data_IF_762562683548
#
_entry.id   IF_762562683548
#
_cell.length_a   1.000
_cell.length_b   1.000
_cell.length_c   1.000
_cell.angle_alpha   90.00
_cell.angle_beta   90.00
_cell.angle_gamma   90.00
#
_symmetry.space_group_name_H-M   'P 1'
#
loop_
_entity.id
_entity.type
_entity.pdbx_description
1 polymer ?
#
# COMPACT_ATOMS: atom_id res chain seq x y z
N UNK A 1 -47.74 31.26 -14.45
CA UNK A 1 -46.40 31.48 -14.55
C UNK A 1 -45.59 31.65 -14.02
N UNK A 2 -44.46 30.83 -14.29
CA UNK A 2 -43.52 30.88 -12.89
C UNK A 2 -42.77 29.62 -13.29
N UNK A 3 -42.30 28.57 -13.72
CA UNK A 3 -41.58 27.66 -14.37
C UNK A 3 -39.96 27.78 -13.42
N UNK A 4 -39.64 27.02 -12.31
CA UNK A 4 -39.05 27.65 -11.48
C UNK A 4 -38.92 26.03 -10.01
N UNK A 5 -37.73 25.39 -9.56
CA UNK A 5 -36.60 24.96 -10.16
C UNK A 5 -36.01 23.55 -9.53
N UNK A 6 -36.35 22.84 -10.58
CA UNK A 6 -34.78 21.47 -10.21
C UNK A 6 -33.42 22.11 -8.94
N UNK A 7 -32.85 20.92 -7.94
CA UNK A 7 -33.32 19.65 -7.88
C UNK A 7 -33.32 19.27 -6.85
N UNK A 8 -33.72 18.35 -6.27
CA UNK A 8 -33.78 17.72 -4.92
C UNK A 8 -32.52 16.74 -5.01
N UNK A 9 -31.53 16.49 -3.80
CA UNK A 9 -30.62 16.27 -3.14
C UNK A 9 -29.96 15.54 -3.96
N UNK A 10 -28.99 16.25 -4.21
CA UNK A 10 -27.34 16.13 -4.86
C UNK A 10 -26.60 15.52 -3.30
N UNK A 11 -26.28 14.27 -3.25
CA UNK A 11 -26.02 13.26 -2.10
C UNK A 11 -24.60 13.05 -2.70
N UNK A 12 -23.72 14.18 -2.57
CA UNK A 12 -22.63 14.50 -2.65
C UNK A 12 -21.91 14.17 -1.16
N UNK A 13 -21.54 13.37 -1.27
CA UNK A 13 -20.35 12.60 0.22
C UNK A 13 -19.21 12.68 -1.17
N UNK A 14 -18.16 13.20 -0.69
CA UNK A 14 -16.95 13.37 -2.20
C UNK A 14 -15.92 12.72 -1.21
N UNK A 15 -15.75 12.41 -0.17
CA UNK A 15 -14.92 11.92 0.97
C UNK A 15 -14.20 10.77 0.48
N UNK A 16 -15.11 9.32 -0.41
CA UNK A 16 -14.19 8.04 0.09
C UNK A 16 -13.95 6.91 -0.87
N UNK A 17 -14.06 7.92 -2.13
CA UNK A 17 -13.30 7.27 -3.28
C UNK A 17 -11.84 6.72 -3.43
N UNK A 18 -10.97 7.31 -2.58
CA UNK A 18 -9.63 7.66 -2.58
C UNK A 18 -8.44 6.89 -1.24
N UNK A 19 -9.24 6.08 -0.89
CA UNK A 19 -8.63 5.15 0.71
C UNK A 19 -7.95 3.88 -0.42
N UNK A 20 -8.31 3.35 -1.63
CA UNK A 20 -7.59 2.17 -1.74
C UNK A 20 -6.12 2.36 -1.91
N UNK A 21 -5.53 1.66 -1.02
CA UNK A 21 -3.83 1.33 -1.69
C UNK A 21 -3.87 0.02 -2.10
N UNK A 22 -2.69 0.17 -2.95
CA UNK A 22 -2.63 -1.01 -3.63
C UNK A 22 -1.21 -1.32 -2.78
N UNK A 23 -1.06 -2.74 -2.09
CA UNK A 23 -0.48 -3.43 -1.32
C UNK A 23 0.28 -4.47 -2.15
N UNK A 24 1.44 -4.43 -2.61
CA UNK A 24 2.12 -5.27 -3.52
C UNK A 24 3.55 -5.78 -3.48
N UNK A 25 3.74 -7.28 -4.04
CA UNK A 25 5.35 -7.76 -3.94
C UNK A 25 6.35 -6.79 -4.98
N UNK A 26 7.26 -6.31 -4.61
CA UNK A 26 8.26 -5.62 -5.66
C UNK A 26 9.36 -6.52 -5.61
N UNK A 27 9.40 -7.78 -5.19
CA UNK A 27 10.15 -8.95 -5.34
C UNK A 27 10.02 -9.48 -6.64
N UNK A 28 8.45 -9.61 -7.06
CA UNK A 28 8.31 -10.16 -8.59
C UNK A 28 8.18 -8.98 -9.45
N UNK A 29 9.44 -9.52 -10.62
CA UNK A 29 8.96 -8.81 -12.08
C UNK A 29 8.00 -8.12 -12.66
N UNK A 30 6.68 -9.47 -12.11
CA UNK A 30 5.57 -9.41 -13.23
C UNK A 30 5.04 -8.47 -12.39
N UNK A 31 4.95 -7.76 -11.15
CA UNK A 31 4.56 -6.73 -10.23
C UNK A 31 5.54 -5.26 -10.77
N UNK A 32 6.67 -5.73 -10.93
CA UNK A 32 7.39 -4.31 -11.28
C UNK A 32 6.66 -4.01 -12.89
N UNK A 33 6.34 -5.07 -14.06
CA UNK A 33 5.58 -4.54 -15.08
C UNK A 33 4.26 -3.88 -14.98
N UNK A 34 3.51 -3.99 -13.77
CA UNK A 34 2.35 -4.33 -13.70
C UNK A 34 2.18 -2.67 -12.83
N UNK A 35 2.87 -2.50 -11.70
CA UNK A 35 3.14 -1.48 -11.22
C UNK A 35 3.07 0.16 -12.02
N UNK A 36 3.87 0.39 -13.45
CA UNK A 36 3.38 1.88 -14.05
C UNK A 36 1.87 1.60 -14.43
N UNK A 37 1.27 0.79 -14.28
CA UNK A 37 -0.27 1.03 -14.76
C UNK A 37 -1.21 1.29 -13.95
N UNK A 38 -1.15 1.09 -12.40
CA UNK A 38 -1.50 1.53 -11.17
C UNK A 38 -1.66 2.83 -11.14
N UNK A 39 -2.54 3.69 -11.22
CA UNK A 39 -3.02 5.36 -11.17
C UNK A 39 -3.46 5.40 -9.54
N UNK A 40 -3.50 4.58 -8.78
CA UNK A 40 -3.60 4.69 -7.26
C UNK A 40 -2.52 4.90 -6.81
N UNK A 41 -2.62 5.01 -5.69
CA UNK A 41 -1.56 4.74 -3.79
C UNK A 41 -0.76 3.34 -4.33
N UNK A 42 0.10 3.00 -4.75
CA UNK A 42 0.80 1.84 -4.45
C UNK A 42 1.78 1.81 -3.38
N UNK A 43 1.74 0.62 -2.84
CA UNK A 43 2.19 0.23 -1.59
C UNK A 43 3.25 -0.74 -1.54
N UNK A 44 4.80 -0.99 -1.80
CA UNK A 44 5.60 -2.12 -2.23
C UNK A 44 6.22 -2.38 -1.45
N UNK A 45 6.00 -3.89 -0.42
CA UNK A 45 6.58 -4.57 0.17
C UNK A 45 7.78 -5.22 -0.32
N UNK A 46 8.35 -6.12 0.06
CA UNK A 46 9.41 -7.34 -0.64
C UNK A 46 10.65 -7.97 0.58
N UNK A 47 11.81 -8.25 0.21
CA UNK A 47 13.17 -8.56 0.98
C UNK A 47 14.02 -7.47 0.06
N UNK A 48 13.65 -7.33 -1.27
CA UNK A 48 14.79 -6.89 -2.42
C UNK A 48 14.53 -5.18 -2.28
N UNK A 49 15.76 -4.63 -2.02
CA UNK A 49 16.17 -3.31 -1.54
C UNK A 49 15.17 -2.10 -2.64
N UNK A 50 14.34 -2.55 -3.15
CA UNK A 50 13.41 -1.48 -3.88
C UNK A 50 11.96 -0.87 -3.90
N UNK A 51 11.72 -1.44 -2.51
CA UNK A 51 10.61 -1.40 -2.22
C UNK A 51 10.15 -0.39 -0.96
N UNK A 52 9.44 -0.21 -0.29
CA UNK A 52 8.68 1.10 0.46
C UNK A 52 9.11 0.12 1.63
N UNK A 53 8.79 -1.12 1.64
CA UNK A 53 8.73 -1.80 2.85
C UNK A 53 9.52 -3.00 2.98
N UNK A 54 10.44 -3.01 3.60
CA UNK A 54 11.76 -4.19 4.02
C UNK A 54 11.57 -5.00 4.85
N UNK A 55 11.82 -6.18 4.84
CA UNK A 55 12.21 -7.47 6.42
C UNK A 55 13.72 -7.23 5.93
N UNK A 56 14.12 -6.26 6.69
CA UNK A 56 15.96 -6.35 6.82
C UNK A 56 15.97 -7.78 8.16
N UNK A 57 17.33 -8.27 7.93
CA UNK A 57 17.79 -8.88 9.28
C UNK A 57 16.74 -10.36 9.12
N UNK A 58 16.64 -11.17 8.58
CA UNK A 58 15.51 -12.06 8.50
C UNK A 58 16.55 -13.11 9.71
N UNK A 59 16.72 -13.41 11.01
CA UNK A 59 16.87 -14.43 11.72
C UNK A 59 15.98 -15.67 12.08
N UNK A 60 15.63 -17.03 11.17
CA UNK A 60 15.40 -18.13 11.81
C UNK A 60 15.99 -18.94 13.25
N UNK A 61 15.40 -18.84 13.95
CA UNK A 61 15.53 -19.48 15.21
C UNK A 61 14.57 -20.62 15.57
N UNK A 62 14.70 -22.02 15.24
CA UNK A 62 14.16 -23.08 15.49
C UNK A 62 12.99 -22.92 14.89
N UNK A 63 11.83 -23.04 15.77
CA UNK A 63 10.29 -22.44 15.58
C UNK A 63 9.92 -21.21 15.42
N UNK A 64 10.74 -19.85 15.34
CA UNK A 64 10.23 -19.01 15.29
C UNK A 64 11.17 -17.65 14.28
N UNK A 65 10.62 -16.70 13.56
CA UNK A 65 11.42 -16.09 12.61
C UNK A 65 11.67 -14.49 12.89
N UNK A 66 12.57 -13.79 13.59
CA UNK A 66 13.08 -12.45 13.96
C UNK A 66 13.14 -11.80 12.72
N UNK A 67 12.95 -10.85 12.55
CA UNK A 67 12.66 -9.50 11.25
C UNK A 67 12.99 -8.06 11.64
N UNK A 68 13.81 -7.30 11.21
CA UNK A 68 13.46 -5.93 11.01
C UNK A 68 12.71 -5.35 9.97
N UNK A 69 11.85 -4.79 10.43
CA UNK A 69 11.05 -4.42 9.68
C UNK A 69 11.47 -2.52 9.12
N UNK A 70 11.91 -2.49 7.89
CA UNK A 70 11.96 -1.21 7.65
C UNK A 70 10.83 -0.38 6.50
N UNK A 71 10.72 0.82 6.61
CA UNK A 71 10.05 1.79 5.55
C UNK A 71 11.52 2.41 4.84
N UNK A 72 11.52 2.33 3.90
CA UNK A 72 12.86 2.81 2.76
C UNK A 72 14.13 2.65 3.31
N UNK A 73 14.18 3.99 4.30
CA UNK A 73 15.65 3.47 5.09
C UNK A 73 15.31 4.01 6.60
N UNK A 74 14.24 4.08 7.10
CA UNK A 74 13.46 4.02 8.82
C UNK A 74 13.42 3.01 9.21
N UNK A 75 14.08 2.24 10.31
CA UNK A 75 13.71 0.80 10.88
C UNK A 75 12.46 1.33 11.50
N UNK A 76 11.44 0.54 11.27
CA UNK A 76 10.25 0.71 12.54
C UNK A 76 9.55 0.04 13.54
N UNK A 77 10.86 -1.42 13.73
CA UNK A 77 10.98 -2.18 14.74
C UNK A 77 11.58 -3.41 14.22
N UNK A 78 11.60 -4.70 14.80
CA UNK A 78 11.78 -6.10 14.80
C UNK A 78 10.39 -6.61 15.09
N UNK A 79 10.23 -7.30 14.28
CA UNK A 79 9.00 -8.51 14.28
C UNK A 79 9.35 -9.55 14.92
N UNK A 80 9.03 -10.68 15.86
CA UNK A 80 8.78 -12.08 16.17
C UNK A 80 7.51 -12.54 15.76
N UNK A 81 7.81 -13.80 15.08
CA UNK A 81 7.22 -15.08 14.63
C UNK A 81 7.38 -15.91 15.23
#
# INVERSE_FOLDING_TARGET
>A
MGTTTQEGLNSRCPYFLSYGATVLCFDDKNVQIILPRIKRRAITYGLAGGADYRACNIVYSGRGSRFSVCHREEPLGDVFL
#
